data_IF_193015250419
#
_entry.id   IF_193015250419
#
_cell.length_a   1.000
_cell.length_b   1.000
_cell.length_c   1.000
_cell.angle_alpha   90.00
_cell.angle_beta   90.00
_cell.angle_gamma   90.00
#
_symmetry.space_group_name_H-M   'P 1'
#
loop_
_entity.id
_entity.type
_entity.pdbx_description
1 polymer ?
#
# COMPACT_ATOMS: atom_id res chain seq x y z
N UNK A 1 -9.32 8.44 -13.23
CA UNK A 1 -8.70 6.85 -13.14
C UNK A 1 -9.10 6.22 -11.54
N UNK A 2 -10.00 5.72 -11.97
CA UNK A 2 -10.71 5.35 -10.23
C UNK A 2 -9.47 4.01 -9.69
N UNK A 3 -9.02 4.60 -8.42
CA UNK A 3 -8.13 4.06 -7.51
C UNK A 3 -9.27 2.38 -7.05
N UNK A 4 -8.57 1.34 -7.37
CA UNK A 4 -9.39 0.06 -7.19
C UNK A 4 -9.09 -0.86 -5.82
N UNK A 5 -7.61 -0.17 -5.75
CA UNK A 5 -7.15 -0.96 -4.06
C UNK A 5 -7.86 0.20 -2.79
N UNK A 6 -8.09 1.52 -3.42
CA UNK A 6 -9.12 1.94 -2.42
C UNK A 6 -10.64 2.07 -2.07
N UNK A 7 -10.82 1.84 -3.51
CA UNK A 7 -12.43 0.99 -3.39
C UNK A 7 -12.72 -0.04 -2.83
N UNK A 8 -11.84 -1.10 -2.68
CA UNK A 8 -11.89 -2.10 -2.34
C UNK A 8 -11.34 -2.33 -0.59
N UNK A 9 -10.90 -1.28 -0.68
CA UNK A 9 -10.65 -1.08 1.02
C UNK A 9 -11.81 -0.34 1.36
N UNK A 10 -12.82 0.83 1.15
CA UNK A 10 -13.76 1.19 1.62
C UNK A 10 -14.88 -0.22 1.83
N UNK A 11 -14.50 -1.14 0.42
CA UNK A 11 -15.91 -2.21 0.49
C UNK A 11 -16.02 -3.17 1.97
N UNK A 12 -14.56 -3.43 2.26
CA UNK A 12 -14.06 -3.70 2.97
C UNK A 12 -14.39 -3.47 4.27
N UNK A 13 -13.96 -1.88 4.45
CA UNK A 13 -14.31 -1.37 6.05
C UNK A 13 -16.05 -1.34 6.36
N UNK A 14 -16.79 -1.23 4.94
CA UNK A 14 -18.10 -1.16 4.95
C UNK A 14 -18.39 -2.36 5.64
N UNK A 15 -18.48 -3.81 5.03
CA UNK A 15 -18.69 -5.01 5.15
C UNK A 15 -18.36 -5.09 6.52
N UNK A 16 -16.76 -4.71 7.31
CA UNK A 16 -16.27 -4.99 8.87
C UNK A 16 -17.71 -4.24 9.61
N UNK A 17 -17.98 -2.64 9.19
CA UNK A 17 -19.03 -2.35 10.29
C UNK A 17 -20.48 -3.06 9.82
N UNK A 18 -20.66 -3.24 8.80
CA UNK A 18 -22.24 -4.13 8.88
C UNK A 18 -22.36 -5.39 9.52
N UNK A 19 -20.72 -6.33 9.75
CA UNK A 19 -20.62 -7.03 10.67
C UNK A 19 -20.18 -7.00 12.16
N UNK A 20 -20.85 -5.88 12.52
CA UNK A 20 -20.80 -5.78 14.26
C UNK A 20 -18.94 -5.00 14.45
N UNK A 21 -18.34 -5.15 13.64
CA UNK A 21 -16.90 -4.72 13.97
C UNK A 21 -16.48 -3.28 13.84
N UNK A 22 -15.00 -2.88 14.20
CA UNK A 22 -14.92 -1.48 13.55
C UNK A 22 -13.72 -1.65 12.52
N UNK A 23 -13.04 -0.87 11.46
CA UNK A 23 -12.15 -1.13 10.85
C UNK A 23 -11.39 0.58 10.59
N UNK A 24 -10.45 0.31 10.25
CA UNK A 24 -9.28 1.49 9.98
C UNK A 24 -8.05 1.62 9.45
N UNK A 25 -8.13 2.11 8.52
CA UNK A 25 -6.29 1.93 7.82
C UNK A 25 -5.63 2.94 7.83
N UNK A 26 -4.43 2.12 7.87
CA UNK A 26 -3.46 2.23 8.42
C UNK A 26 -2.24 2.83 7.52
N UNK A 27 -2.86 4.43 7.36
CA UNK A 27 -2.27 4.84 6.23
C UNK A 27 -0.65 5.27 5.92
N UNK A 28 0.14 4.77 7.58
CA UNK A 28 1.72 5.39 7.97
C UNK A 28 2.10 3.96 7.26
N UNK A 29 1.59 2.96 6.80
CA UNK A 29 2.00 1.45 6.55
C UNK A 29 2.00 1.31 5.12
N UNK A 30 3.30 0.61 4.83
CA UNK A 30 2.80 0.62 3.56
C UNK A 30 2.02 -0.54 2.91
N UNK A 31 1.74 -1.16 2.12
CA UNK A 31 0.63 -2.29 1.62
C UNK A 31 -0.68 -2.78 2.09
N UNK A 32 -1.32 -1.49 2.23
CA UNK A 32 -2.94 -1.69 2.29
C UNK A 32 -3.19 -2.11 3.77
N UNK A 33 -2.67 -1.84 4.90
CA UNK A 33 -3.11 -2.52 5.79
C UNK A 33 -4.24 -2.02 6.43
N UNK A 34 -5.22 -3.14 7.37
CA UNK A 34 -6.72 -2.47 7.71
C UNK A 34 -5.99 -2.82 9.11
N UNK A 35 -6.34 -1.88 10.49
CA UNK A 35 -6.74 -2.57 11.78
C UNK A 35 -8.23 -2.70 11.84
N UNK A 36 -8.54 -4.27 12.21
CA UNK A 36 -9.96 -4.43 12.49
C UNK A 36 -10.13 -4.60 13.88
N UNK A 37 -11.06 -4.58 14.43
CA UNK A 37 -12.00 -4.73 15.63
C UNK A 37 -12.50 -5.70 15.67
N UNK A 38 -12.96 -6.95 15.97
CA UNK A 38 -13.95 -7.63 16.37
C UNK A 38 -14.56 -7.62 17.12
N UNK A 39 -15.98 -8.15 16.99
CA UNK A 39 -17.22 -8.21 18.24
C UNK A 39 -16.59 -8.96 19.52
N UNK A 40 -16.02 -9.71 19.38
CA UNK A 40 -15.43 -10.80 20.85
C UNK A 40 -14.43 -10.05 21.33
N UNK A 41 -13.83 -8.30 20.99
CA UNK A 41 -12.80 -7.87 21.38
C UNK A 41 -11.82 -7.75 20.84
N UNK A 42 -11.71 -8.93 19.53
CA UNK A 42 -10.05 -9.22 19.69
C UNK A 42 -9.69 -7.91 18.52
N UNK A 43 -8.65 -7.87 18.19
CA UNK A 43 -7.88 -6.96 17.26
C UNK A 43 -6.85 -7.81 16.50
N UNK A 44 -6.91 -6.77 15.37
CA UNK A 44 -5.95 -7.48 13.95
C UNK A 44 -5.94 -6.51 13.24
N UNK A 45 -4.66 -6.88 12.61
CA UNK A 45 -4.25 -6.28 11.12
C UNK A 45 -4.19 -7.23 10.22
N UNK A 46 -5.05 -6.39 9.28
CA UNK A 46 -5.17 -7.36 7.94
C UNK A 46 -4.53 -6.70 6.50
N UNK A 47 -3.62 -6.96 5.80
CA UNK A 47 -4.00 -6.42 4.25
C UNK A 47 -4.53 -6.94 3.35
N UNK A 48 -5.48 -5.75 2.67
CA UNK A 48 -6.24 -5.86 1.84
C UNK A 48 -5.75 -5.89 0.67
N UNK A 49 -6.00 -6.88 -0.41
CA UNK A 49 -5.98 -7.51 -1.97
C UNK A 49 -7.16 -6.97 -2.64
N UNK A 50 -7.15 -5.88 -3.59
CA UNK A 50 -8.65 -5.65 -4.51
C UNK A 50 -8.41 -6.79 -6.04
N UNK A 51 -9.17 -7.12 -6.25
CA UNK A 51 -9.46 -7.20 -8.16
C UNK A 51 -10.81 -6.59 -8.50
N UNK A 52 -10.98 -6.35 -10.00
CA UNK A 52 -11.99 -6.06 -10.80
C UNK A 52 -12.19 -7.58 -11.89
N UNK A 53 -11.00 -7.64 -12.01
CA UNK A 53 -10.94 -8.92 -12.62
C UNK A 53 -9.46 -9.91 -12.91
N UNK A 54 -9.48 -10.49 -13.37
CA UNK A 54 -8.44 -11.79 -13.35
C UNK A 54 -7.64 -11.84 -11.88
N UNK A 55 -6.80 -12.13 -11.83
CA UNK A 55 -6.14 -12.70 -10.65
C UNK A 55 -5.59 -11.35 -9.26
N UNK A 56 -5.46 -11.90 -8.10
CA UNK A 56 -4.98 -10.57 -7.20
C UNK A 56 -3.65 -11.08 -7.52
N UNK A 57 -2.98 -9.40 -6.83
CA UNK A 57 -1.92 -9.62 -7.20
C UNK A 57 -0.91 -9.36 -5.91
N UNK A 58 0.33 -10.34 -5.88
CA UNK A 58 1.48 -10.24 -4.56
C UNK A 58 2.50 -10.38 -5.63
N UNK A 59 3.29 -10.55 -4.09
CA UNK A 59 4.98 -10.05 -4.94
C UNK A 59 5.32 -11.97 -3.68
N UNK A 60 6.47 -12.24 -5.05
CA UNK A 60 7.38 -13.38 -4.83
C UNK A 60 7.46 -13.06 -2.97
N UNK A 61 8.19 -12.29 -3.09
CA UNK A 61 8.58 -11.73 -1.47
C UNK A 61 7.57 -12.42 -0.67
N UNK A 62 6.67 -11.98 -0.76
CA UNK A 62 5.44 -12.35 0.63
C UNK A 62 5.64 -13.66 0.21
N UNK A 63 6.21 -14.53 0.33
CA UNK A 63 6.78 -16.09 0.50
C UNK A 63 7.37 -16.04 1.42
N UNK A 64 8.01 -15.05 2.16
CA UNK A 64 9.16 -14.84 3.42
C UNK A 64 8.54 -13.76 4.34
N UNK A 65 7.73 -14.50 5.58
CA UNK A 65 6.67 -13.74 6.80
C UNK A 65 7.70 -12.71 6.65
N UNK A 66 8.83 -12.78 7.36
CA UNK A 66 10.18 -11.90 7.75
C UNK A 66 10.27 -10.63 6.97
N UNK A 67 9.71 -10.87 5.66
CA UNK A 67 9.60 -9.28 4.64
C UNK A 67 8.40 -8.72 4.98
N UNK A 68 7.66 -9.42 5.69
CA UNK A 68 5.66 -8.50 5.94
C UNK A 68 6.20 -7.29 7.17
N UNK A 69 6.25 -6.09 6.33
CA UNK A 69 6.85 -4.72 7.58
C UNK A 69 4.90 -4.50 8.11
N UNK A 70 4.44 -5.07 7.67
CA UNK A 70 2.93 -4.95 8.26
C UNK A 70 2.58 -5.42 9.23
N UNK A 71 2.63 -6.11 9.98
CA UNK A 71 2.72 -7.17 11.38
C UNK A 71 1.04 -8.51 10.56
N UNK A 72 1.09 -8.25 9.53
CA UNK A 72 -0.43 -8.84 9.21
C UNK A 72 -0.68 -10.11 10.00
N UNK A 73 -1.63 -10.20 10.36
CA UNK A 73 -2.51 -11.66 10.74
C UNK A 73 -3.06 -12.12 9.74
N UNK A 74 -4.11 -11.49 8.89
CA UNK A 74 -4.37 -12.25 7.75
C UNK A 74 -4.26 -11.69 6.32
N UNK A 75 -4.64 -11.89 5.47
CA UNK A 75 -5.47 -11.20 4.27
C UNK A 75 -6.53 -11.43 3.85
N UNK A 76 -6.96 -10.11 3.09
CA UNK A 76 -8.13 -10.02 3.09
C UNK A 76 -8.27 -9.82 1.33
N UNK A 77 -9.02 -10.63 0.38
CA UNK A 77 -8.87 -10.90 -0.62
C UNK A 77 -10.70 -10.07 -1.12
N UNK A 78 -10.81 -8.98 -1.98
CA UNK A 78 -11.78 -8.23 -2.14
C UNK A 78 -12.21 -8.30 -3.43
N UNK A 79 -13.27 -9.01 -4.13
CA UNK A 79 -13.57 -9.04 -5.61
C UNK A 79 -14.66 -8.07 -6.29
N UNK A 80 -14.36 -6.85 -6.35
CA UNK A 80 -15.40 -5.74 -6.83
C UNK A 80 -15.87 -6.37 -8.19
N UNK A 81 -15.30 -7.38 -8.87
CA UNK A 81 -15.87 -8.05 -10.21
C UNK A 81 -17.58 -8.97 -9.82
N UNK A 82 -17.53 -8.99 -8.71
CA UNK A 82 -18.81 -9.70 -8.32
C UNK A 82 -19.52 -8.91 -7.92
N UNK A 83 -21.09 -8.91 -7.73
CA UNK A 83 -22.54 -7.84 -7.38
C UNK A 83 -23.34 -9.34 -6.12
N UNK A 84 -22.99 -8.97 -5.43
CA UNK A 84 -22.52 -8.30 -4.44
C UNK A 84 -20.96 -8.33 -4.50
N UNK A 85 -20.19 -7.82 -4.22
CA UNK A 85 -18.70 -8.10 -4.16
C UNK A 85 -18.48 -8.87 -3.11
N UNK A 86 -17.31 -10.27 -3.78
CA UNK A 86 -17.01 -11.19 -2.58
C UNK A 86 -15.66 -10.86 -1.66
N UNK A 87 -15.73 -11.72 -0.84
CA UNK A 87 -14.76 -11.43 0.23
C UNK A 87 -13.59 -12.50 0.90
N UNK A 88 -12.61 -12.79 0.58
CA UNK A 88 -12.07 -13.85 0.82
C UNK A 88 -10.54 -13.70 2.22
N UNK A 89 -10.82 -14.26 3.39
CA UNK A 89 -10.19 -14.20 4.35
C UNK A 89 -9.16 -15.91 5.13
N UNK A 90 -7.88 -15.03 4.77
CA UNK A 90 -6.91 -16.01 5.14
C UNK A 90 -6.19 -15.57 6.15
N UNK A 91 -5.35 -16.74 6.81
CA UNK A 91 -4.25 -16.06 7.61
C UNK A 91 -2.90 -16.22 6.85
N UNK A 92 -2.14 -15.18 7.21
CA UNK A 92 -0.61 -14.80 6.65
C UNK A 92 0.27 -15.54 6.14
N UNK A 93 0.16 -16.35 7.32
CA UNK A 93 1.28 -17.66 7.07
C UNK A 93 0.79 -18.70 6.19
N UNK A 94 -0.80 -18.97 6.07
CA UNK A 94 -0.97 -19.86 5.16
C UNK A 94 -0.60 -19.30 3.46
N UNK A 95 -0.96 -18.18 3.28
CA UNK A 95 -0.99 -17.08 2.33
C UNK A 95 0.48 -17.13 1.66
N UNK A 96 1.23 -16.91 2.81
CA UNK A 96 2.66 -17.01 2.95
C UNK A 96 3.42 -18.55 2.02
N UNK A 97 2.78 -19.32 2.93
CA UNK A 97 3.44 -20.84 2.81
C UNK A 97 2.88 -21.14 1.05
N UNK A 98 1.75 -20.44 0.70
CA UNK A 98 1.09 -21.10 -0.61
C UNK A 98 1.59 -20.47 -1.94
N UNK A 99 2.28 -19.02 -0.95
CA UNK A 99 3.25 -18.39 -2.38
C UNK A 99 4.65 -18.96 -2.38
N UNK A 100 5.29 -19.24 -1.12
CA UNK A 100 6.51 -19.92 -0.90
C UNK A 100 6.56 -21.44 -2.03
N UNK A 101 5.49 -22.42 -1.66
CA UNK A 101 5.28 -23.36 -2.87
C UNK A 101 5.14 -23.35 -4.59
N UNK A 102 4.58 -22.52 -4.66
CA UNK A 102 4.68 -21.87 -6.20
C UNK A 102 6.04 -21.25 -6.73
N UNK A 103 6.38 -20.48 -5.59
CA UNK A 103 8.25 -19.88 -6.50
C UNK A 103 8.87 -20.79 -5.66
N UNK A 104 9.24 -21.60 -5.17
CA UNK A 104 9.90 -22.74 -5.05
C UNK A 104 9.91 -23.60 -6.58
N UNK A 105 8.83 -24.34 -6.95
CA UNK A 105 8.63 -24.91 -7.81
C UNK A 105 9.16 -24.10 -9.60
N UNK A 106 8.75 -22.67 -9.09
CA UNK A 106 9.30 -22.08 -10.26
C UNK A 106 11.09 -21.33 -10.25
N UNK A 107 11.21 -21.77 -8.65
CA UNK A 107 12.96 -21.55 -9.06
C UNK A 107 13.50 -22.98 -8.96
N UNK A 108 13.07 -23.74 -9.30
CA UNK A 108 13.93 -24.83 -9.09
C UNK A 108 13.96 -24.98 -11.29
N UNK A 109 13.37 -24.61 -11.39
CA UNK A 109 12.69 -24.79 -13.32
C UNK A 109 13.89 -23.97 -14.02
N UNK A 110 15.12 -23.53 -13.14
CA UNK A 110 16.22 -22.61 -14.09
C UNK A 110 17.38 -21.85 -13.25
N UNK A 111 18.21 -21.51 -13.59
CA UNK A 111 19.32 -20.99 -12.79
C UNK A 111 19.27 -19.55 -12.80
N UNK A 112 19.04 -18.61 -11.74
CA UNK A 112 19.27 -17.09 -11.97
C UNK A 112 17.63 -16.60 -11.85
N UNK A 113 17.04 -17.43 -11.10
CA UNK A 113 15.87 -17.14 -10.52
C UNK A 113 15.87 -16.52 -9.31
N UNK A 114 15.14 -15.26 -8.82
CA UNK A 114 15.09 -14.42 -7.89
C UNK A 114 13.81 -14.55 -7.36
N UNK A 115 13.63 -14.48 -5.72
CA UNK A 115 12.11 -14.32 -5.48
C UNK A 115 11.72 -12.81 -5.42
N UNK A 116 11.86 -12.01 -6.38
CA UNK A 116 11.52 -11.01 -6.66
C UNK A 116 10.63 -10.52 -7.65
N UNK A 117 9.91 -9.95 -7.69
CA UNK A 117 9.05 -9.66 -8.84
C UNK A 117 6.70 -10.39 -8.40
N UNK A 118 6.65 -10.12 -9.66
CA UNK A 118 4.75 -10.34 -9.43
C UNK A 118 4.16 -12.02 -8.95
N UNK A 119 3.88 -11.64 -8.18
CA UNK A 119 2.31 -12.76 -8.46
C UNK A 119 1.08 -13.25 -8.27
N UNK A 120 0.68 -14.23 -9.58
CA UNK A 120 -0.78 -13.77 -9.03
C UNK A 120 -0.96 -15.32 -8.58
N UNK A 121 -2.71 -14.33 -7.62
CA UNK A 121 -3.23 -15.02 -6.92
C UNK A 121 -4.18 -15.57 -7.45
N UNK A 122 -4.44 -16.57 -7.67
CA UNK A 122 -5.77 -17.08 -8.49
C UNK A 122 -6.88 -17.52 -7.41
N UNK A 123 -8.16 -17.31 -7.83
CA UNK A 123 -9.33 -17.68 -7.23
C UNK A 123 -9.17 -18.93 -6.61
N UNK A 124 -8.69 -19.48 -7.41
CA UNK A 124 -8.54 -21.32 -6.51
C UNK A 124 -7.87 -21.34 -5.33
N UNK A 125 -7.05 -20.43 -5.24
CA UNK A 125 -5.85 -20.53 -4.15
C UNK A 125 -6.75 -19.86 -2.92
N UNK A 126 -7.96 -18.76 -3.00
CA UNK A 126 -8.45 -18.28 -1.87
C UNK A 126 -9.83 -18.83 -1.67
N UNK A 127 -10.17 -20.12 -2.29
CA UNK A 127 -11.61 -20.30 -2.67
C UNK A 127 -12.51 -20.40 -0.91
N UNK A 128 -11.50 -21.11 -0.67
CA UNK A 128 -11.85 -22.05 1.05
C UNK A 128 -11.91 -20.71 1.99
N UNK A 129 -11.25 -20.11 1.55
CA UNK A 129 -11.28 -18.56 2.90
C UNK A 129 -12.40 -17.68 3.04
N UNK A 130 -13.67 -17.95 1.55
CA UNK A 130 -14.65 -17.30 1.59
C UNK A 130 -16.03 -17.10 2.80
N UNK A 131 -16.26 -16.02 2.70
CA UNK A 131 -16.40 -15.60 3.68
C UNK A 131 -16.09 -16.29 5.23
N UNK A 132 -14.83 -16.21 5.58
CA UNK A 132 -14.53 -16.92 6.90
C UNK A 132 -13.87 -15.21 8.00
N UNK A 133 -15.15 -14.68 8.09
CA UNK A 133 -15.59 -13.52 8.88
C UNK A 133 -15.25 -13.64 10.29
N UNK A 134 -15.08 -15.09 10.96
CA UNK A 134 -15.23 -15.50 12.00
C UNK A 134 -13.64 -15.54 12.69
N UNK A 135 -12.62 -15.36 11.47
CA UNK A 135 -10.99 -15.43 11.56
C UNK A 135 -11.13 -14.01 12.33
N UNK A 136 -11.79 -13.23 12.06
CA UNK A 136 -11.34 -11.42 11.88
C UNK A 136 -12.32 -11.27 13.06
N UNK A 137 -12.80 -11.73 14.26
CA UNK A 137 -14.05 -11.82 15.27
C UNK A 137 -15.02 -10.95 15.43
N UNK A 138 -15.86 -11.39 13.57
CA UNK A 138 -16.54 -10.70 13.20
C UNK A 138 -17.93 -11.62 12.86
N UNK A 139 -19.37 -10.69 12.93
CA UNK A 139 -20.43 -11.86 12.99
C UNK A 139 -20.43 -12.23 11.25
N UNK A 140 -20.83 -13.61 10.84
CA UNK A 140 -21.19 -14.27 9.61
C UNK A 140 -22.06 -13.50 9.18
N UNK A 141 -23.25 -12.87 10.15
CA UNK A 141 -24.40 -12.51 9.64
C UNK A 141 -24.03 -10.69 9.69
N UNK A 142 -24.62 -10.20 8.35
CA UNK A 142 -24.12 -8.84 7.72
C UNK A 142 -25.46 -8.17 8.41
N UNK A 143 -25.19 -7.18 9.06
CA UNK A 143 -26.37 -6.04 9.54
C UNK A 143 -26.62 -4.78 8.97
N UNK A 144 -27.01 -4.94 7.45
CA UNK A 144 -27.10 -3.62 6.30
C UNK A 144 -27.59 -2.26 7.41
N UNK A 145 -28.57 -2.15 8.59
CA UNK A 145 -28.84 -1.52 9.38
C UNK A 145 -27.58 -0.40 10.02
N UNK A 146 -26.71 -0.93 9.89
CA UNK A 146 -25.20 -0.29 10.97
C UNK A 146 -24.60 0.39 10.01
N UNK A 147 -25.11 0.45 8.76
CA UNK A 147 -24.68 1.90 7.88
C UNK A 147 -25.60 2.61 7.43
N UNK A 148 -26.20 3.51 8.34
CA UNK A 148 -26.72 4.22 7.45
C UNK A 148 -26.20 5.85 7.44
N UNK A 149 -26.24 6.62 6.59
CA UNK A 149 -25.90 7.71 6.38
C UNK A 149 -25.09 9.38 7.15
N UNK A 150 -26.07 8.47 8.62
CA UNK A 150 -26.08 9.18 9.94
C UNK A 150 -24.98 8.62 10.91
N UNK A 151 -24.09 7.37 10.68
CA UNK A 151 -22.97 6.76 11.07
C UNK A 151 -21.72 7.25 10.30
N UNK A 152 -21.81 7.38 9.35
CA UNK A 152 -20.77 8.08 8.52
C UNK A 152 -20.52 9.41 8.89
N UNK A 153 -21.69 10.14 9.19
CA UNK A 153 -21.60 11.37 9.70
C UNK A 153 -21.05 11.52 11.26
N UNK A 154 -21.17 10.70 11.86
CA UNK A 154 -21.01 9.98 13.70
C UNK A 154 -19.57 9.86 13.48
N UNK A 155 -19.38 8.65 13.01
CA UNK A 155 -17.83 8.24 12.59
C UNK A 155 -17.37 9.65 12.53
N UNK A 156 -17.15 9.89 11.13
CA UNK A 156 -16.26 11.33 11.39
C UNK A 156 -16.08 12.42 11.93
N UNK A 157 -17.15 13.03 12.79
CA UNK A 157 -17.46 13.52 14.13
C UNK A 157 -16.60 13.30 15.13
N UNK A 158 -16.53 11.91 15.42
CA UNK A 158 -15.81 11.60 16.58
C UNK A 158 -14.35 11.33 15.89
N UNK A 159 -13.68 11.62 15.00
CA UNK A 159 -12.49 11.05 14.07
C UNK A 159 -12.05 12.41 14.50
N UNK A 160 -12.97 13.47 13.88
CA UNK A 160 -12.28 14.92 14.10
C UNK A 160 -11.82 15.38 15.38
N UNK A 161 -13.23 14.93 16.57
CA UNK A 161 -12.97 14.99 17.87
C UNK A 161 -11.57 14.94 18.18
N UNK A 162 -11.53 13.31 17.81
CA UNK A 162 -9.84 12.71 18.35
C UNK A 162 -9.13 13.14 17.67
N UNK A 163 -9.08 14.42 16.52
CA UNK A 163 -7.88 14.71 16.07
C UNK A 163 -7.81 15.49 16.51
N UNK A 164 -8.57 16.45 16.87
CA UNK A 164 -8.78 18.27 17.20
C UNK A 164 -7.74 17.81 18.83
N UNK A 165 -8.57 16.31 19.71
CA UNK A 165 -8.04 16.12 21.02
C UNK A 165 -6.17 15.78 20.77
N UNK A 166 -6.02 15.30 20.00
CA UNK A 166 -4.38 14.87 19.44
C UNK A 166 -3.70 16.24 19.32
N UNK A 167 -4.24 17.19 18.57
CA UNK A 167 -3.95 18.60 17.90
C UNK A 167 -3.88 19.57 19.21
N UNK A 168 -4.92 19.21 20.03
CA UNK A 168 -4.72 20.27 21.25
C UNK A 168 -3.46 19.92 22.43
N UNK A 169 -3.78 18.51 22.27
CA UNK A 169 -2.35 18.03 23.47
C UNK A 169 -0.67 18.23 22.61
N UNK A 170 -1.19 17.92 21.22
CA UNK A 170 0.34 18.05 20.50
C UNK A 170 0.91 19.95 20.36
N UNK A 171 -0.01 20.56 20.83
CA UNK A 171 -0.30 22.08 20.90
C UNK A 171 0.55 22.78 22.03
N UNK A 172 0.15 21.59 23.26
CA UNK A 172 0.96 22.05 24.59
C UNK A 172 2.18 21.79 24.78
N UNK A 173 2.83 20.73 24.04
CA UNK A 173 4.23 20.56 23.81
C UNK A 173 5.39 21.28 22.80
N UNK A 174 4.30 22.24 22.15
CA UNK A 174 4.93 23.12 20.88
C UNK A 174 5.03 24.20 21.29
N UNK A 175 5.34 24.80 22.49
CA UNK A 175 5.71 26.28 22.72
C UNK A 175 7.18 26.29 22.62
N UNK A 176 7.39 27.13 21.70
CA UNK A 176 8.46 27.84 21.26
C UNK A 176 9.53 27.20 20.04
N UNK A 177 9.11 27.27 18.87
CA UNK A 177 10.35 27.75 17.98
C UNK A 177 9.38 28.24 16.46
N UNK A 178 9.91 29.39 16.64
CA UNK A 178 9.30 30.05 15.14
C UNK A 178 10.41 29.36 14.05
N UNK A 179 10.09 28.84 12.76
CA UNK A 179 10.80 28.45 11.30
C UNK A 179 11.50 29.44 11.26
N UNK A 180 12.92 28.94 11.31
CA UNK A 180 13.65 29.64 10.22
C UNK A 180 13.63 28.36 8.73
N UNK A 181 13.18 29.16 8.16
CA UNK A 181 13.31 29.10 6.85
C UNK A 181 14.67 28.44 6.18
N UNK A 182 14.90 27.38 6.25
CA UNK A 182 16.07 26.86 5.90
C UNK A 182 16.01 26.33 4.82
N UNK A 183 16.15 26.82 3.49
CA UNK A 183 15.97 26.88 2.01
C UNK A 183 16.88 25.01 1.45
N UNK A 184 16.45 24.13 1.81
CA UNK A 184 16.54 22.88 1.08
C UNK A 184 17.15 22.81 -0.27
N UNK A 185 18.34 23.19 -1.06
CA UNK A 185 18.71 23.53 -2.61
C UNK A 185 18.55 22.34 -3.17
N UNK A 186 17.80 20.91 -2.51
CA UNK A 186 17.86 19.88 -3.20
C UNK A 186 16.34 19.83 -3.92
N UNK A 187 16.55 19.50 -5.16
CA UNK A 187 15.31 19.69 -5.90
C UNK A 187 14.39 18.41 -5.89
N UNK A 188 13.44 18.64 -5.42
CA UNK A 188 11.91 17.96 -5.20
C UNK A 188 11.73 17.27 -6.22
N UNK A 189 11.49 16.24 -7.15
CA UNK A 189 11.31 15.34 -8.28
C UNK A 189 10.19 14.40 -8.18
N UNK A 190 9.68 13.84 -9.47
CA UNK A 190 8.53 13.25 -9.34
C UNK A 190 8.51 12.27 -10.86
N UNK A 191 8.31 11.15 -10.22
CA UNK A 191 7.61 10.29 -11.88
C UNK A 191 6.60 9.37 -11.77
N UNK A 192 5.81 9.64 -12.54
CA UNK A 192 4.54 8.53 -12.31
C UNK A 192 4.92 7.19 -13.67
N UNK A 193 4.66 6.13 -13.49
CA UNK A 193 4.89 5.25 -14.06
C UNK A 193 4.00 3.86 -13.60
N UNK A 194 3.48 3.13 -15.02
CA UNK A 194 2.41 1.97 -14.33
C UNK A 194 1.41 1.95 -13.05
N UNK A 195 1.31 2.97 -13.11
CA UNK A 195 0.14 3.71 -12.25
C UNK A 195 0.97 4.24 -10.86
N UNK A 196 2.41 4.03 -10.64
CA UNK A 196 2.81 4.41 -9.26
C UNK A 196 3.41 5.83 -9.57
N UNK A 197 3.28 6.82 -8.47
CA UNK A 197 3.65 7.78 -8.56
C UNK A 197 4.79 7.90 -7.47
N UNK A 198 6.28 7.96 -7.75
CA UNK A 198 7.44 8.25 -7.33
C UNK A 198 7.94 9.41 -6.99
N UNK A 199 8.60 9.97 -5.38
CA UNK A 199 8.69 10.93 -5.42
C UNK A 199 10.62 10.69 -4.69
N UNK A 200 10.80 11.81 -5.44
CA UNK A 200 12.36 11.87 -4.35
C UNK A 200 13.13 12.98 -4.54
N UNK A 201 14.45 13.51 -3.84
CA UNK A 201 15.17 14.74 -3.55
C UNK A 201 16.56 14.59 -4.48
N UNK A 202 16.12 15.44 -5.45
CA UNK A 202 17.95 15.74 -6.35
C UNK A 202 18.56 16.56 -5.90
N UNK A 203 20.36 16.39 -5.54
CA UNK A 203 21.02 17.05 -5.39
C UNK A 203 21.28 17.53 -6.10
N UNK A 204 21.47 18.85 -6.81
CA UNK A 204 22.47 19.25 -7.96
C UNK A 204 24.02 19.33 -7.35
N UNK A 205 24.47 19.54 -6.24
CA UNK A 205 25.50 19.75 -6.39
C UNK A 205 26.27 18.13 -6.32
N UNK A 206 25.70 17.07 -5.80
CA UNK A 206 26.23 15.95 -6.09
C UNK A 206 25.88 14.98 -7.04
N UNK A 207 24.84 15.67 -7.85
CA UNK A 207 24.40 14.19 -8.80
C UNK A 207 23.37 13.44 -7.94
N UNK A 208 23.32 13.13 -6.61
CA UNK A 208 22.84 12.19 -5.84
C UNK A 208 21.02 12.15 -5.60
N UNK A 209 20.05 11.34 -6.26
CA UNK A 209 19.24 11.15 -6.23
C UNK A 209 18.39 10.09 -4.96
N UNK A 210 17.89 10.52 -3.89
CA UNK A 210 16.87 9.81 -2.76
C UNK A 210 15.68 9.99 -2.89
N UNK A 211 14.89 8.43 -2.87
CA UNK A 211 13.95 8.18 -2.99
C UNK A 211 13.20 8.41 -1.83
N UNK A 212 12.06 9.53 -1.87
CA UNK A 212 11.74 10.08 -0.50
C UNK A 212 10.13 9.84 -0.54
N UNK A 213 10.02 8.84 -1.12
CA UNK A 213 8.30 8.47 -1.11
C UNK A 213 7.92 6.90 -2.28
N UNK A 214 7.76 6.07 -2.16
CA UNK A 214 7.29 5.03 -3.18
C UNK A 214 8.29 3.98 -3.53
N UNK A 215 8.18 3.45 -4.57
CA UNK A 215 9.03 2.26 -4.57
C UNK A 215 10.47 2.36 -4.55
N UNK A 216 11.14 1.70 -3.56
CA UNK A 216 12.75 1.85 -2.31
C UNK A 216 12.42 3.50 -2.44
N UNK A 217 11.85 3.49 -1.22
CA UNK A 217 11.59 4.45 -0.96
C UNK A 217 12.94 4.42 0.84
N UNK A 218 13.66 5.81 0.77
CA UNK A 218 15.01 5.83 1.64
C UNK A 218 16.22 5.18 0.88
N UNK A 219 15.99 4.79 -0.22
CA UNK A 219 17.86 4.50 -1.08
C UNK A 219 17.81 5.69 -2.07
N UNK A 220 19.41 5.34 -1.90
CA UNK A 220 19.83 7.05 -2.78
C UNK A 220 20.82 6.14 -3.68
N UNK A 221 20.68 7.09 -4.77
CA UNK A 221 21.20 6.39 -6.36
C UNK A 221 22.32 7.88 -6.63
N UNK A 222 23.51 7.25 -6.88
CA UNK A 222 24.51 8.00 -7.39
C UNK A 222 23.93 9.10 -8.21
N UNK A 223 23.01 9.06 -9.42
CA UNK A 223 22.49 9.93 -10.29
C UNK A 223 21.05 9.81 -10.70
N UNK A 224 20.29 10.30 -11.70
CA UNK A 224 18.78 10.29 -11.67
C UNK A 224 18.65 8.97 -12.18
N UNK A 225 19.85 9.05 -13.58
CA UNK A 225 19.66 7.51 -14.93
C UNK A 225 19.36 6.44 -13.82
N UNK A 226 20.76 6.03 -13.30
CA UNK A 226 20.73 5.09 -12.41
C UNK A 226 19.43 4.93 -11.06
N UNK A 227 18.84 5.80 -10.85
CA UNK A 227 17.32 5.74 -9.86
C UNK A 227 16.17 5.39 -10.83
N UNK A 228 16.30 5.91 -12.23
CA UNK A 228 15.00 5.53 -13.19
C UNK A 228 15.02 4.55 -13.65
N UNK A 229 16.34 3.65 -13.75
CA UNK A 229 16.68 2.61 -14.29
C UNK A 229 16.31 1.74 -13.34
N UNK A 230 16.90 1.75 -11.80
CA UNK A 230 16.44 0.78 -10.91
C UNK A 230 14.72 1.28 -10.38
N UNK A 231 13.94 2.17 -10.75
CA UNK A 231 12.56 1.88 -10.18
C UNK A 231 12.14 1.30 -11.50
N UNK A 232 12.53 1.92 -12.84
CA UNK A 232 11.86 1.35 -13.80
C UNK A 232 11.41 -0.66 -14.19
N UNK A 233 13.05 -0.79 -13.72
CA UNK A 233 13.35 -2.38 -13.75
C UNK A 233 12.16 -2.91 -12.07
N UNK A 234 12.69 -2.24 -11.11
CA UNK A 234 12.00 -2.52 -9.83
C UNK A 234 10.02 -3.17 -10.23
N UNK A 235 10.03 -1.97 -11.16
CA UNK A 235 8.32 -1.72 -11.14
C UNK A 235 7.68 -2.44 -12.48
N UNK A 236 8.65 -2.88 -13.25
CA UNK A 236 8.42 -3.89 -14.83
C UNK A 236 8.58 -5.34 -14.48
N UNK A 237 9.81 -5.60 -13.31
CA UNK A 237 10.18 -6.11 -12.98
C UNK A 237 11.37 -7.19 -14.18
N UNK A 238 11.59 -6.68 -15.13
CA UNK A 238 12.36 -6.69 -15.97
C UNK A 238 13.68 -5.84 -15.68
N UNK A 239 14.45 -5.94 -16.71
CA UNK A 239 15.77 -5.00 -17.19
C UNK A 239 15.34 -3.77 -17.77
N UNK A 240 15.14 -2.80 -17.54
CA UNK A 240 14.76 -1.46 -17.88
C UNK A 240 15.76 -0.72 -18.15
N UNK A 241 15.96 0.11 -19.62
CA UNK A 241 16.54 1.22 -19.29
C UNK A 241 16.01 2.63 -20.05
N UNK A 242 16.21 3.17 -19.16
CA UNK A 242 15.67 4.80 -18.57
C UNK A 242 16.48 5.83 -19.02
N UNK A 243 16.20 6.52 -19.47
CA UNK A 243 17.04 8.21 -18.92
C UNK A 243 16.51 8.83 -17.94
N UNK A 244 17.64 9.47 -16.95
CA UNK A 244 16.81 9.75 -16.16
C UNK A 244 16.49 11.58 -15.91
N UNK A 245 17.24 12.07 -17.54
CA UNK A 245 16.76 13.05 -17.38
C UNK A 245 14.93 13.56 -17.98
N UNK A 246 14.68 12.68 -18.90
CA UNK A 246 12.97 12.51 -18.61
C UNK A 246 12.29 11.82 -18.11
N UNK A 247 12.82 10.81 -17.11
CA UNK A 247 12.52 9.88 -16.30
C UNK A 247 11.34 10.61 -15.14
N UNK A 248 12.39 11.26 -14.82
CA UNK A 248 12.38 12.62 -13.21
C UNK A 248 11.30 13.97 -13.89
N UNK A 249 10.34 14.50 -13.13
CA UNK A 249 9.84 15.81 -13.21
C UNK A 249 9.89 16.40 -12.04
N UNK A 250 10.42 17.34 -12.09
CA UNK A 250 9.95 19.03 -10.66
C UNK A 250 8.54 18.80 -10.41
N UNK A 251 8.46 18.23 -9.12
CA UNK A 251 6.98 18.58 -8.29
C UNK A 251 6.78 19.59 -7.67
N UNK A 252 6.85 20.55 -9.47
CA UNK A 252 6.31 21.75 -9.29
C UNK A 252 5.10 22.02 -10.06
N UNK A 253 4.31 23.11 -9.86
CA UNK A 253 3.13 23.19 -10.81
C UNK A 253 2.86 22.93 -12.00
N UNK A 254 4.44 23.21 -13.05
CA UNK A 254 4.75 23.18 -14.30
C UNK A 254 5.28 22.30 -14.79
N UNK A 255 5.63 21.02 -13.71
CA UNK A 255 6.43 19.69 -13.78
C UNK A 255 7.11 19.70 -15.48
N UNK A 256 8.54 20.49 -15.04
CA UNK A 256 9.06 19.71 -16.52
C UNK A 256 10.38 18.83 -15.90
N UNK A 257 10.43 18.09 -17.42
CA UNK A 257 11.86 16.88 -16.81
C UNK A 257 12.64 17.80 -16.43
N UNK A 258 13.57 17.10 -15.47
CA UNK A 258 14.59 17.09 -15.19
C UNK A 258 16.10 17.16 -15.67
N UNK A 259 15.66 17.05 -17.02
CA UNK A 259 17.02 17.18 -17.79
C UNK A 259 17.12 18.30 -17.99
N UNK A 260 15.69 18.76 -17.86
CA UNK A 260 15.97 20.85 -18.36
C UNK A 260 17.06 21.41 -17.45
N UNK A 261 16.96 21.13 -16.19
CA UNK A 261 17.76 21.85 -15.55
C UNK A 261 19.34 21.10 -15.09
N UNK A 262 19.27 20.57 -15.97
CA UNK A 262 20.61 19.64 -15.73
C UNK A 262 21.77 19.99 -16.87
N UNK A 263 21.18 21.13 -18.05
CA UNK A 263 22.06 21.11 -18.96
C UNK A 263 22.55 22.68 -18.61
#
# INVERSE_FOLDING_TARGET
MHDTAGRGIQAFISEVIQRGGRAEKLEHLPRNPVQVWGVDGSSCIVRVRTRIDGDWQARRQDALPDTDDTGSQFWVFVDLGSDPAEYFVLPSDEVAAGIAAEVDIWMSDGPGRTHTGSHAIPLSSVAHGKDCWDLLGLTPAKDTTRYTDDDAAEAEQERLARNRARKASAGEARGSAEPEVVEDPRLSVVADRDGYRVKGRFDPTTGTLEITAGPMEGRRFPDPTTAAVAVASYLSGDTETCDGGTFWRLDQPESTPLGTHLA
#
